data_IF_238162214715
#
_entry.id   IF_238162214715
#
_cell.length_a   1.000
_cell.length_b   1.000
_cell.length_c   1.000
_cell.angle_alpha   90.00
_cell.angle_beta   90.00
_cell.angle_gamma   90.00
#
_symmetry.space_group_name_H-M   'P 1'
#
loop_
_entity.id
_entity.type
_entity.pdbx_description
1 polymer ?
#
# COMPACT_ATOMS: atom_id res chain seq x y z
N UNK A 1 -13.79 58.41 -84.10
CA UNK A 1 -13.32 58.75 -82.88
C UNK A 1 -14.71 58.60 -82.33
N UNK A 2 -15.92 58.22 -82.53
CA UNK A 2 -17.54 58.21 -82.05
C UNK A 2 -17.13 56.75 -81.23
N UNK A 3 -17.06 56.29 -81.30
CA UNK A 3 -17.35 54.54 -80.34
C UNK A 3 -16.95 54.46 -79.47
N UNK A 4 -15.79 55.43 -79.11
CA UNK A 4 -14.60 55.55 -77.63
C UNK A 4 -15.51 55.94 -76.82
N UNK A 5 -16.22 57.45 -77.06
CA UNK A 5 -17.11 58.17 -76.69
C UNK A 5 -18.22 57.51 -75.74
N UNK A 6 -19.40 57.19 -76.33
CA UNK A 6 -20.59 56.64 -76.79
C UNK A 6 -19.87 55.77 -75.46
N UNK A 7 -18.91 54.77 -75.94
CA UNK A 7 -18.67 53.87 -74.45
C UNK A 7 -18.29 54.27 -72.79
N UNK A 8 -17.61 55.26 -72.65
CA UNK A 8 -17.19 56.39 -71.94
C UNK A 8 -18.18 56.89 -71.11
N UNK A 9 -19.36 56.89 -72.15
CA UNK A 9 -20.45 57.89 -71.16
C UNK A 9 -21.45 56.39 -70.91
N UNK A 10 -21.46 55.79 -71.34
CA UNK A 10 -21.97 54.00 -71.05
C UNK A 10 -21.68 53.94 -69.79
N UNK A 11 -20.20 53.46 -69.46
CA UNK A 11 -19.42 53.84 -68.27
C UNK A 11 -19.11 54.05 -67.26
N UNK A 12 -19.37 55.64 -67.66
CA UNK A 12 -19.63 56.62 -66.55
C UNK A 12 -20.63 56.52 -65.93
N UNK A 13 -21.93 56.57 -66.63
CA UNK A 13 -23.50 56.02 -66.34
C UNK A 13 -23.80 54.89 -65.39
N UNK A 14 -22.73 53.86 -65.65
CA UNK A 14 -23.12 52.28 -64.89
C UNK A 14 -22.28 52.82 -63.90
N UNK A 15 -21.17 53.66 -63.77
CA UNK A 15 -20.23 53.72 -62.44
C UNK A 15 -20.97 54.07 -61.16
N UNK A 16 -21.86 55.67 -62.05
CA UNK A 16 -22.83 56.32 -61.70
C UNK A 16 -23.72 55.93 -60.43
N UNK A 17 -24.47 55.00 -60.98
CA UNK A 17 -26.00 54.17 -60.77
C UNK A 17 -25.12 53.15 -59.89
N UNK A 18 -24.23 51.95 -59.74
CA UNK A 18 -23.66 51.72 -58.92
C UNK A 18 -22.95 52.43 -57.95
N UNK A 19 -22.53 53.35 -57.98
CA UNK A 19 -21.69 54.12 -56.83
C UNK A 19 -23.32 54.70 -55.93
N UNK A 20 -24.36 55.06 -56.46
CA UNK A 20 -25.07 55.40 -55.80
C UNK A 20 -25.62 54.42 -54.81
N UNK A 21 -26.03 53.03 -55.33
CA UNK A 21 -26.54 51.83 -54.75
C UNK A 21 -25.71 51.23 -53.96
N UNK A 22 -24.03 51.47 -54.19
CA UNK A 22 -23.24 51.26 -53.06
C UNK A 22 -23.13 52.62 -51.71
N UNK A 23 -23.39 53.64 -51.97
CA UNK A 23 -23.63 54.38 -50.84
C UNK A 23 -24.68 54.40 -50.30
N UNK A 24 -26.45 53.95 -50.80
CA UNK A 24 -26.83 53.71 -49.53
C UNK A 24 -27.02 52.10 -49.09
N UNK A 25 -25.88 51.35 -49.63
CA UNK A 25 -25.82 50.21 -48.83
C UNK A 25 -24.97 50.40 -47.65
N UNK A 26 -23.41 51.80 -47.52
CA UNK A 26 -22.74 51.79 -46.87
C UNK A 26 -23.75 52.66 -45.86
N UNK A 27 -24.27 53.27 -45.72
CA UNK A 27 -25.85 54.05 -45.25
C UNK A 27 -26.24 53.35 -44.16
N UNK A 28 -26.83 52.37 -44.74
CA UNK A 28 -27.44 51.36 -44.11
C UNK A 28 -26.78 50.71 -42.82
N UNK A 29 -25.38 50.16 -43.40
CA UNK A 29 -24.78 49.26 -42.73
C UNK A 29 -23.97 50.25 -41.81
N UNK A 30 -23.64 51.58 -41.84
CA UNK A 30 -23.56 52.03 -40.46
C UNK A 30 -24.28 52.60 -39.94
N UNK A 31 -25.54 52.34 -40.30
CA UNK A 31 -26.69 52.76 -39.07
C UNK A 31 -26.73 51.56 -38.28
N UNK A 32 -26.95 50.13 -39.01
CA UNK A 32 -27.03 48.98 -38.51
C UNK A 32 -26.01 48.63 -37.56
N UNK A 33 -24.07 49.24 -37.77
CA UNK A 33 -23.03 49.10 -36.78
C UNK A 33 -23.42 50.40 -35.94
N UNK A 34 -23.79 51.44 -36.30
CA UNK A 34 -24.31 52.34 -34.96
C UNK A 34 -25.69 51.94 -33.81
N UNK A 35 -26.94 51.27 -34.66
CA UNK A 35 -27.79 50.13 -33.60
C UNK A 35 -27.03 49.27 -32.64
N UNK A 36 -26.07 48.22 -33.41
CA UNK A 36 -25.03 47.39 -32.73
C UNK A 36 -24.21 47.84 -31.89
N UNK A 37 -23.76 48.96 -31.88
CA UNK A 37 -22.81 49.37 -31.17
C UNK A 37 -23.40 50.18 -29.68
N UNK A 38 -24.64 50.90 -30.56
CA UNK A 38 -25.45 51.39 -28.75
C UNK A 38 -26.06 49.98 -27.84
N UNK A 39 -26.45 49.15 -28.86
CA UNK A 39 -26.93 47.81 -28.04
C UNK A 39 -25.71 46.83 -27.47
N UNK A 40 -24.69 47.11 -28.02
CA UNK A 40 -23.26 46.23 -27.40
C UNK A 40 -22.95 46.98 -25.95
N UNK A 41 -23.38 48.12 -26.21
CA UNK A 41 -22.85 49.40 -24.72
C UNK A 41 -23.89 49.12 -23.85
N UNK A 42 -25.32 48.91 -24.32
CA UNK A 42 -26.48 48.49 -23.38
C UNK A 42 -26.31 47.05 -22.46
N UNK A 43 -25.84 46.12 -23.02
CA UNK A 43 -25.90 44.85 -22.90
C UNK A 43 -24.44 44.52 -21.62
N UNK A 44 -23.77 45.45 -22.47
CA UNK A 44 -21.70 45.28 -21.31
C UNK A 44 -22.14 46.34 -19.75
N UNK A 45 -23.36 47.12 -20.13
CA UNK A 45 -23.71 47.57 -19.02
C UNK A 45 -24.96 46.74 -18.13
N UNK A 46 -25.66 45.94 -18.39
CA UNK A 46 -25.94 44.92 -18.09
C UNK A 46 -25.80 43.95 -17.22
N UNK A 47 -24.90 43.49 -17.73
CA UNK A 47 -23.67 42.30 -17.45
C UNK A 47 -23.06 43.05 -16.24
N UNK A 48 -22.59 44.50 -15.91
CA UNK A 48 -21.65 45.06 -14.53
C UNK A 48 -22.91 45.29 -14.14
N UNK A 49 -24.09 45.44 -14.25
CA UNK A 49 -24.85 45.60 -12.99
C UNK A 49 -25.21 44.52 -12.35
N UNK A 50 -25.68 43.11 -13.25
CA UNK A 50 -26.08 41.68 -13.11
C UNK A 50 -24.69 41.79 -12.17
N UNK A 51 -23.17 41.66 -12.30
CA UNK A 51 -21.93 41.31 -11.54
C UNK A 51 -22.19 42.02 -10.32
N UNK A 52 -22.14 43.11 -10.37
CA UNK A 52 -22.65 44.43 -9.01
C UNK A 52 -23.81 43.16 -7.63
N UNK A 53 -24.70 42.56 -8.64
CA UNK A 53 -25.69 42.37 -7.98
C UNK A 53 -25.46 40.86 -7.54
N UNK A 54 -24.65 39.58 -8.44
CA UNK A 54 -24.81 38.78 -7.70
C UNK A 54 -23.59 38.91 -6.29
N UNK A 55 -22.35 39.98 -6.57
CA UNK A 55 -21.18 40.17 -5.82
C UNK A 55 -21.95 40.48 -4.04
N UNK A 56 -22.91 41.51 -4.26
CA UNK A 56 -24.05 41.86 -3.21
C UNK A 56 -25.30 40.65 -2.24
N UNK A 57 -25.28 39.75 -3.39
CA UNK A 57 -25.80 39.31 -2.47
C UNK A 57 -25.07 37.50 -2.11
N UNK A 58 -23.95 37.66 -2.66
CA UNK A 58 -22.89 36.48 -2.43
C UNK A 58 -22.51 36.82 -1.11
N UNK A 59 -22.02 38.36 -0.56
CA UNK A 59 -22.08 38.74 0.71
C UNK A 59 -22.65 39.20 1.63
N UNK A 60 -23.70 38.98 1.78
CA UNK A 60 -25.06 38.61 2.53
C UNK A 60 -24.68 37.52 3.89
N UNK A 61 -24.75 38.30 5.21
CA UNK A 61 -24.32 37.36 5.86
C UNK A 61 -25.39 36.01 6.08
N UNK A 62 -26.74 35.76 5.92
CA UNK A 62 -27.09 35.19 5.30
C UNK A 62 -26.26 33.45 4.46
N UNK A 63 -26.27 34.06 2.91
CA UNK A 63 -25.41 33.34 2.73
C UNK A 63 -23.73 32.98 2.75
N UNK A 64 -22.95 34.15 3.41
CA UNK A 64 -21.73 33.45 3.85
C UNK A 64 -22.01 32.35 5.09
N UNK A 65 -23.27 32.59 6.22
CA UNK A 65 -23.28 31.44 6.72
C UNK A 65 -23.79 30.15 6.14
N UNK A 66 -24.62 30.16 5.12
CA UNK A 66 -24.90 29.29 4.17
C UNK A 66 -23.96 28.60 3.90
N UNK A 67 -22.91 28.96 3.28
CA UNK A 67 -21.60 28.93 2.60
C UNK A 67 -20.50 27.96 3.68
N UNK A 68 -20.72 28.50 4.99
CA UNK A 68 -19.95 28.39 6.01
C UNK A 68 -20.56 26.65 6.64
N UNK A 69 -21.85 26.72 6.53
CA UNK A 69 -22.29 25.42 6.79
C UNK A 69 -22.13 24.22 5.56
N UNK A 70 -22.15 24.12 4.60
CA UNK A 70 -20.93 23.57 3.30
C UNK A 70 -19.92 22.92 3.82
N UNK A 71 -19.17 24.38 3.76
CA UNK A 71 -17.81 23.53 4.27
C UNK A 71 -17.36 22.77 5.38
N UNK A 72 -18.39 23.12 6.66
CA UNK A 72 -18.31 22.33 7.73
C UNK A 72 -18.88 20.45 6.98
N UNK A 73 -19.60 20.67 6.57
CA UNK A 73 -20.55 19.36 6.11
C UNK A 73 -19.71 18.56 5.03
N UNK A 74 -18.18 19.14 3.95
CA UNK A 74 -17.51 18.83 3.24
C UNK A 74 -16.07 18.59 4.14
N UNK A 75 -16.21 18.94 5.25
CA UNK A 75 -15.10 18.61 6.21
C UNK A 75 -13.73 19.59 6.39
N UNK A 76 -14.07 20.96 5.15
CA UNK A 76 -13.30 21.57 5.37
C UNK A 76 -13.08 22.55 6.18
N UNK A 77 -12.65 22.22 7.17
CA UNK A 77 -13.00 23.24 8.73
C UNK A 77 -12.17 24.51 8.32
N UNK A 78 -10.91 24.89 7.81
CA UNK A 78 -10.21 26.03 8.10
C UNK A 78 -11.12 26.40 7.23
N UNK A 79 -11.11 26.36 5.92
CA UNK A 79 -12.45 27.53 5.18
C UNK A 79 -13.57 27.74 5.49
N UNK A 80 -14.20 26.80 6.68
CA UNK A 80 -15.55 27.29 7.39
C UNK A 80 -14.87 28.21 8.89
N UNK A 81 -14.05 27.87 8.77
CA UNK A 81 -13.73 28.55 10.20
C UNK A 81 -13.44 30.47 9.58
N UNK A 82 -12.61 30.60 8.75
CA UNK A 82 -11.92 31.80 7.98
C UNK A 82 -13.21 32.24 7.36
N UNK A 83 -14.45 32.11 6.78
CA UNK A 83 -15.71 32.66 6.64
C UNK A 83 -16.70 33.15 7.66
N UNK A 84 -16.71 32.08 8.74
CA UNK A 84 -17.08 32.94 10.34
C UNK A 84 -16.18 33.71 10.54
N UNK A 85 -14.72 33.95 10.89
CA UNK A 85 -14.77 34.79 11.32
C UNK A 85 -14.60 36.39 10.45
N UNK A 86 -14.95 36.15 8.68
CA UNK A 86 -15.35 37.63 8.22
C UNK A 86 -16.41 37.73 8.46
N UNK A 87 -17.53 36.62 8.57
CA UNK A 87 -18.83 36.94 8.74
C UNK A 87 -19.02 38.00 10.37
N UNK A 88 -18.69 37.20 11.45
CA UNK A 88 -18.35 37.95 12.58
C UNK A 88 -17.78 38.96 12.71
N UNK A 89 -16.75 39.66 11.79
CA UNK A 89 -16.10 41.43 11.89
C UNK A 89 -16.66 42.04 11.10
N UNK A 90 -17.63 41.44 9.88
CA UNK A 90 -18.58 42.63 8.53
C UNK A 90 -19.64 42.74 9.67
N UNK A 91 -20.34 41.80 9.97
CA UNK A 91 -21.91 41.49 10.67
C UNK A 91 -22.03 40.55 12.43
N UNK A 92 -20.95 41.94 13.20
CA UNK A 92 -20.90 41.22 14.31
C UNK A 92 -21.84 40.90 15.30
N UNK A 93 -23.31 41.58 15.12
CA UNK A 93 -24.57 41.35 15.82
C UNK A 93 -25.48 40.48 14.98
N UNK A 94 -25.12 40.30 13.65
CA UNK A 94 -25.79 39.23 13.11
C UNK A 94 -25.83 37.56 13.89
N UNK A 95 -26.91 37.15 13.92
CA UNK A 95 -27.31 35.83 15.08
C UNK A 95 -25.79 35.09 15.30
N UNK A 96 -25.25 36.19 15.92
CA UNK A 96 -23.68 35.86 17.00
C UNK A 96 -23.75 34.67 17.67
N UNK A 97 -24.93 34.17 18.26
CA UNK A 97 -24.84 32.87 19.22
C UNK A 97 -24.63 31.59 18.30
N UNK A 98 -25.35 31.63 16.91
CA UNK A 98 -25.38 30.42 15.95
C UNK A 98 -24.02 30.47 14.62
N UNK A 99 -23.27 31.84 15.16
CA UNK A 99 -21.88 31.95 14.49
C UNK A 99 -21.23 31.29 15.25
N UNK A 100 -21.46 31.91 16.43
CA UNK A 100 -19.68 31.03 17.51
C UNK A 100 -20.38 29.73 17.70
N UNK A 101 -21.41 29.16 17.91
CA UNK A 101 -21.69 27.60 18.09
C UNK A 101 -20.90 27.19 16.67
N UNK A 102 -21.40 27.23 15.54
CA UNK A 102 -20.77 26.69 14.33
C UNK A 102 -19.12 26.93 14.14
N UNK A 103 -18.44 27.94 14.98
CA UNK A 103 -17.07 28.31 14.84
C UNK A 103 -16.24 27.35 15.88
N UNK A 104 -17.04 26.67 17.41
CA UNK A 104 -16.33 25.94 18.10
C UNK A 104 -16.64 24.47 17.88
N UNK A 105 -17.80 24.44 16.61
CA UNK A 105 -17.89 22.69 16.25
C UNK A 105 -16.87 22.61 14.91
N UNK A 106 -16.61 23.93 14.01
CA UNK A 106 -15.54 23.52 13.33
C UNK A 106 -14.13 23.34 13.62
N UNK A 107 -13.85 24.52 15.04
CA UNK A 107 -12.40 24.12 15.87
C UNK A 107 -12.30 23.34 16.54
N UNK A 108 -13.43 22.49 16.98
CA UNK A 108 -13.28 21.22 17.55
C UNK A 108 -12.83 19.80 16.76
N UNK A 109 -13.46 20.37 15.52
CA UNK A 109 -13.99 19.13 14.79
C UNK A 109 -12.46 19.37 13.69
N UNK A 110 -11.35 20.12 13.63
CA UNK A 110 -10.62 20.69 13.23
C UNK A 110 -9.55 20.16 13.61
N UNK A 111 -9.72 20.26 15.61
CA UNK A 111 -9.13 19.24 16.17
C UNK A 111 -8.39 18.25 16.55
N UNK A 112 -9.87 17.12 16.18
CA UNK A 112 -9.93 15.72 15.87
C UNK A 112 -9.37 15.62 15.21
N UNK A 113 -9.74 15.92 13.86
CA UNK A 113 -9.11 15.68 12.49
C UNK A 113 -7.36 15.59 12.69
N UNK A 114 -6.78 16.93 13.26
CA UNK A 114 -5.26 17.02 12.89
C UNK A 114 -4.44 15.79 14.05
N UNK A 115 -5.10 15.40 15.41
CA UNK A 115 -5.17 14.63 16.09
C UNK A 115 -5.24 13.14 15.17
N UNK A 116 -6.10 12.98 14.45
CA UNK A 116 -6.41 11.45 13.74
C UNK A 116 -5.44 11.59 12.90
N UNK A 117 -5.25 11.99 12.36
CA UNK A 117 -3.92 12.56 10.78
C UNK A 117 -2.77 12.20 11.62
N UNK A 118 -2.61 12.85 12.87
CA UNK A 118 -1.46 12.98 13.86
C UNK A 118 -1.19 11.03 14.30
N UNK A 119 -2.37 10.25 14.42
CA UNK A 119 -2.16 9.27 14.98
C UNK A 119 -1.78 8.06 13.79
N UNK A 120 -2.44 8.49 12.36
CA UNK A 120 -2.28 7.59 11.22
C UNK A 120 -0.76 8.19 10.92
N UNK A 121 -0.38 8.89 10.98
CA UNK A 121 1.17 8.92 10.98
C UNK A 121 2.60 8.41 11.94
N UNK A 122 2.23 8.46 12.93
CA UNK A 122 3.08 7.74 13.81
C UNK A 122 2.40 6.37 13.84
N UNK A 123 1.28 5.58 13.36
CA UNK A 123 1.12 4.36 13.52
C UNK A 123 1.96 3.85 12.13
N UNK A 124 2.24 4.32 11.18
CA UNK A 124 3.06 4.67 9.39
C UNK A 124 4.27 4.25 10.03
N UNK A 125 4.39 5.68 10.91
CA UNK A 125 5.85 5.45 10.81
C UNK A 125 6.66 4.24 12.21
N UNK A 126 5.74 4.35 13.17
CA UNK A 126 5.69 2.56 13.80
C UNK A 126 5.71 1.21 12.94
N UNK A 127 5.10 1.37 12.60
CA UNK A 127 4.75 0.02 11.37
C UNK A 127 6.12 0.05 10.20
N UNK A 128 6.94 1.28 9.76
CA UNK A 128 8.60 1.49 8.80
C UNK A 128 9.11 0.70 9.31
N UNK A 129 9.67 1.51 10.82
CA UNK A 129 10.39 1.71 11.63
C UNK A 129 10.72 -0.23 11.89
N UNK A 130 9.74 -1.19 12.13
CA UNK A 130 9.16 -2.45 12.15
C UNK A 130 10.04 -3.00 11.43
N UNK A 131 9.30 -2.46 10.16
CA UNK A 131 9.49 -3.36 9.38
C UNK A 131 11.22 -3.00 8.78
N UNK A 132 11.56 -2.26 9.36
CA UNK A 132 13.08 -2.32 8.63
C UNK A 132 13.78 -2.71 9.77
N UNK A 133 13.52 -2.97 11.48
CA UNK A 133 13.78 -3.73 12.09
C UNK A 133 14.19 -5.30 11.84
N UNK A 134 12.95 -5.71 11.40
CA UNK A 134 13.12 -7.35 10.55
C UNK A 134 13.31 -7.18 9.60
N UNK A 135 13.72 -6.53 8.69
CA UNK A 135 14.93 -6.31 7.81
C UNK A 135 16.60 -6.07 7.89
N UNK A 136 16.60 -5.93 9.27
CA UNK A 136 18.25 -6.03 9.60
C UNK A 136 18.55 -7.41 10.78
N UNK A 137 17.29 -8.28 11.47
CA UNK A 137 17.18 -9.61 11.59
C UNK A 137 17.64 -10.26 10.77
N UNK A 138 16.72 -10.33 9.98
CA UNK A 138 16.67 -11.35 8.58
C UNK A 138 18.02 -11.55 8.17
N UNK A 139 18.83 -10.05 8.18
CA UNK A 139 19.85 -9.94 7.16
C UNK A 139 21.64 -10.71 7.99
N UNK A 140 20.44 -10.41 9.84
CA UNK A 140 21.83 -11.08 10.82
C UNK A 140 21.56 -12.72 11.36
N UNK A 141 20.38 -12.75 10.89
CA UNK A 141 20.41 -14.07 11.67
C UNK A 141 20.11 -15.28 10.22
N UNK A 142 20.26 -15.06 8.58
CA UNK A 142 20.09 -15.75 7.53
C UNK A 142 21.96 -15.69 6.69
N UNK A 143 22.04 -17.04 6.75
CA UNK A 143 23.62 -17.25 6.03
C UNK A 143 22.52 -17.48 4.54
N UNK A 144 22.94 -16.60 3.67
CA UNK A 144 22.97 -16.19 2.30
C UNK A 144 24.22 -17.00 1.25
N UNK A 145 23.76 -18.39 0.50
CA UNK A 145 25.15 -18.79 -0.08
C UNK A 145 24.84 -19.22 -1.25
N UNK A 146 25.02 -19.09 -2.82
CA UNK A 146 25.24 -19.24 -3.85
C UNK A 146 26.23 -20.25 -4.43
N UNK A 147 25.26 -21.14 -4.94
CA UNK A 147 26.36 -22.20 -5.39
C UNK A 147 25.79 -22.22 -7.18
N UNK A 148 26.63 -22.07 -7.88
CA UNK A 148 27.23 -21.79 -9.11
C UNK A 148 26.94 -23.06 -10.09
N UNK A 149 26.93 -24.44 -9.18
CA UNK A 149 26.86 -25.76 -10.08
C UNK A 149 25.30 -25.95 -10.18
N UNK A 150 24.31 -25.70 -9.32
CA UNK A 150 23.10 -25.66 -9.08
C UNK A 150 22.54 -24.73 -9.54
N UNK A 151 22.88 -23.76 -10.04
CA UNK A 151 22.32 -22.36 -10.22
C UNK A 151 20.94 -22.17 -8.96
N UNK A 152 21.19 -21.47 -7.87
CA UNK A 152 20.61 -21.69 -6.70
C UNK A 152 21.27 -21.19 -5.10
N UNK A 153 20.65 -20.14 -5.05
CA UNK A 153 21.09 -19.27 -3.70
C UNK A 153 19.73 -19.99 -2.51
N UNK A 154 20.87 -20.40 -1.34
CA UNK A 154 20.19 -21.31 0.06
C UNK A 154 20.17 -19.99 1.03
N UNK A 155 19.36 -19.86 1.21
CA UNK A 155 18.54 -18.97 2.88
C UNK A 155 18.76 -20.03 3.88
N UNK A 156 19.62 -20.28 4.76
CA UNK A 156 19.79 -20.68 6.31
C UNK A 156 19.95 -19.88 7.19
N UNK A 157 19.53 -20.69 8.40
CA UNK A 157 19.83 -19.81 9.48
C UNK A 157 20.71 -19.74 10.22
N UNK A 158 21.54 -19.03 11.31
CA UNK A 158 22.59 -18.76 12.12
C UNK A 158 22.12 -19.22 13.70
N UNK A 159 20.86 -19.71 13.68
CA UNK A 159 20.29 -19.97 15.02
C UNK A 159 20.42 -21.81 15.28
N UNK A 160 20.72 -21.68 16.33
CA UNK A 160 20.56 -23.38 16.61
C UNK A 160 19.19 -24.27 16.33
N UNK A 161 18.78 -25.07 15.48
CA UNK A 161 17.91 -26.04 14.91
C UNK A 161 17.76 -27.69 15.66
N UNK A 162 18.58 -27.31 16.55
CA UNK A 162 18.95 -28.90 17.36
C UNK A 162 18.21 -28.77 18.98
N UNK A 163 17.12 -29.32 19.20
CA UNK A 163 16.17 -29.48 20.46
C UNK A 163 16.47 -30.68 21.56
N UNK A 164 17.53 -30.36 22.52
CA UNK A 164 17.87 -32.18 23.10
C UNK A 164 16.65 -32.00 24.24
N UNK A 165 15.90 -33.57 23.55
CA UNK A 165 14.68 -33.86 24.18
C UNK A 165 14.95 -34.57 25.89
N UNK A 166 15.58 -35.58 25.52
CA UNK A 166 16.20 -35.89 26.96
C UNK A 166 17.64 -36.28 26.89
N UNK A 167 18.39 -37.02 28.02
CA UNK A 167 20.14 -37.08 28.17
C UNK A 167 20.74 -37.25 26.86
N UNK A 168 19.99 -38.13 26.32
CA UNK A 168 20.65 -39.43 25.01
C UNK A 168 20.25 -38.73 23.45
N UNK A 169 18.79 -38.12 23.51
CA UNK A 169 18.09 -37.79 21.98
C UNK A 169 18.04 -36.28 21.61
N UNK A 170 18.36 -36.07 21.15
CA UNK A 170 18.14 -34.67 20.49
C UNK A 170 17.71 -34.80 19.17
N UNK A 171 16.52 -34.02 18.49
CA UNK A 171 15.74 -33.45 17.29
C UNK A 171 16.27 -32.38 17.08
N UNK A 172 16.38 -32.27 15.66
CA UNK A 172 17.04 -31.05 14.63
C UNK A 172 15.51 -31.09 13.73
N UNK A 173 15.19 -29.85 13.88
CA UNK A 173 14.62 -29.01 12.54
C UNK A 173 14.97 -27.87 11.93
N UNK A 174 15.05 -27.50 10.43
CA UNK A 174 16.09 -26.68 9.92
C UNK A 174 15.05 -26.40 9.27
N UNK A 175 14.02 -25.57 8.82
CA UNK A 175 13.92 -24.90 7.72
C UNK A 175 14.41 -24.26 6.52
N UNK A 176 14.36 -24.27 5.64
CA UNK A 176 15.69 -23.60 4.47
C UNK A 176 15.08 -22.89 3.26
N UNK A 177 15.68 -22.25 2.53
CA UNK A 177 14.62 -21.85 1.43
C UNK A 177 15.89 -21.84 0.13
N UNK A 178 15.36 -22.36 -0.80
CA UNK A 178 16.02 -22.44 -2.14
C UNK A 178 15.65 -21.26 -3.48
N UNK A 179 16.04 -20.51 -3.74
CA UNK A 179 15.95 -19.67 -4.70
C UNK A 179 16.68 -19.87 -6.36
N UNK A 180 16.26 -20.59 -7.24
CA UNK A 180 16.90 -20.88 -8.50
C UNK A 180 16.74 -19.43 -9.27
N UNK A 181 17.96 -19.66 -10.22
CA UNK A 181 18.33 -18.44 -11.33
C UNK A 181 17.65 -18.11 -12.04
N UNK A 182 16.09 -19.35 -12.17
CA UNK A 182 14.97 -18.71 -13.15
C UNK A 182 13.98 -17.98 -11.98
N UNK A 183 14.33 -17.65 -10.69
CA UNK A 183 13.11 -16.94 -9.79
C UNK A 183 12.24 -18.51 -9.24
N UNK A 184 12.41 -19.51 -9.23
CA UNK A 184 11.87 -20.13 -8.76
C UNK A 184 12.03 -20.21 -7.31
N UNK A 185 11.23 -20.38 -6.32
CA UNK A 185 11.89 -20.10 -4.81
C UNK A 185 10.97 -21.22 -4.48
N UNK A 186 11.51 -22.30 -3.43
CA UNK A 186 10.52 -23.44 -2.30
C UNK A 186 11.43 -23.47 -1.27
N UNK A 187 10.87 -24.11 -0.21
CA UNK A 187 11.44 -24.55 0.91
C UNK A 187 11.49 -26.05 0.85
N UNK A 188 12.76 -26.10 2.09
CA UNK A 188 13.08 -27.81 2.28
C UNK A 188 13.66 -27.56 3.66
N UNK A 189 12.78 -28.86 4.21
CA UNK A 189 13.38 -29.16 5.42
C UNK A 189 14.44 -30.42 5.73
N UNK A 190 15.48 -30.04 6.70
CA UNK A 190 16.61 -30.56 7.07
C UNK A 190 16.27 -31.09 8.32
N UNK A 191 15.47 -32.49 8.46
CA UNK A 191 15.41 -32.98 10.11
C UNK A 191 16.41 -33.98 10.34
N UNK A 192 16.48 -34.28 11.31
CA UNK A 192 17.71 -34.74 12.03
C UNK A 192 17.04 -35.64 13.30
N UNK A 193 17.85 -36.54 13.77
CA UNK A 193 17.46 -37.56 14.63
C UNK A 193 18.56 -37.97 15.21
N UNK A 194 19.41 -37.49 16.63
CA UNK A 194 20.79 -37.95 17.43
C UNK A 194 20.07 -38.52 18.18
N UNK A 195 20.84 -39.82 18.31
CA UNK A 195 20.77 -40.46 19.93
C UNK A 195 22.45 -40.80 19.94
N UNK A 196 22.79 -40.37 21.18
CA UNK A 196 24.02 -40.20 21.77
C UNK A 196 24.44 -41.54 22.99
N UNK A 197 25.40 -42.19 23.33
CA UNK A 197 25.77 -43.22 24.44
C UNK A 197 26.12 -42.45 25.58
N UNK A 198 25.72 -42.35 26.86
CA UNK A 198 25.87 -41.69 28.03
C UNK A 198 26.66 -42.68 28.75
N UNK A 199 27.02 -43.97 28.33
CA UNK A 199 27.40 -45.22 29.45
C UNK A 199 27.83 -46.19 28.48
N UNK A 200 29.19 -46.93 28.33
CA UNK A 200 28.98 -48.09 28.04
C UNK A 200 27.94 -49.30 27.86
N UNK A 201 26.86 -49.17 29.14
CA UNK A 201 25.84 -50.49 29.11
C UNK A 201 24.93 -49.37 28.01
N UNK A 202 24.81 -48.57 27.29
CA UNK A 202 24.06 -48.04 26.74
C UNK A 202 23.94 -48.00 25.29
N UNK A 203 23.55 -48.67 23.90
CA UNK A 203 23.57 -48.50 22.65
C UNK A 203 22.75 -47.95 22.23
N UNK A 204 23.08 -46.54 21.43
CA UNK A 204 21.93 -45.56 20.48
C UNK A 204 21.72 -46.97 19.89
N UNK A 205 19.99 -46.37 19.83
CA UNK A 205 19.45 -46.82 18.43
C UNK A 205 18.78 -46.04 17.52
N UNK A 206 18.67 -46.57 16.30
CA UNK A 206 17.95 -46.15 15.45
C UNK A 206 16.40 -45.57 15.54
N UNK A 207 16.14 -44.63 15.32
CA UNK A 207 14.44 -44.16 15.67
C UNK A 207 14.11 -44.73 14.05
N UNK A 208 14.43 -44.73 13.01
CA UNK A 208 13.91 -45.34 11.70
C UNK A 208 12.77 -44.03 11.56
N UNK A 209 12.39 -43.00 11.80
CA UNK A 209 11.28 -41.98 11.94
C UNK A 209 11.06 -41.52 10.29
N UNK A 210 9.33 -42.23 9.43
CA UNK A 210 9.17 -42.04 8.49
C UNK A 210 8.37 -40.89 8.26
N UNK A 211 7.38 -40.21 9.41
CA UNK A 211 6.48 -39.05 9.53
C UNK A 211 7.70 -37.76 9.94
N UNK A 212 6.84 -36.71 9.70
CA UNK A 212 7.08 -35.34 11.27
C UNK A 212 6.00 -34.99 10.51
N UNK A 213 5.55 -34.40 11.97
CA UNK A 213 4.05 -33.51 11.84
C UNK A 213 4.35 -32.31 12.73
N UNK A 214 3.94 -31.74 12.06
CA UNK A 214 3.96 -29.84 12.57
C UNK A 214 2.75 -29.24 12.80
N UNK A 215 2.41 -29.28 13.96
CA UNK A 215 1.31 -28.40 15.16
C UNK A 215 1.55 -27.16 15.37
N UNK A 216 0.91 -26.21 14.33
CA UNK A 216 0.90 -24.79 15.04
C UNK A 216 -0.49 -24.45 16.13
N UNK A 217 -0.08 -23.41 16.74
CA UNK A 217 -1.38 -23.02 17.71
C UNK A 217 -2.08 -21.92 17.13
N UNK A 218 -2.26 -22.12 15.85
CA UNK A 218 -3.30 -20.74 14.58
C UNK A 218 -3.87 -22.04 14.39
N UNK A 219 -3.86 -23.29 14.56
CA UNK A 219 -4.47 -24.47 13.75
C UNK A 219 -4.07 -25.15 12.76
N UNK A 220 -2.74 -24.37 12.16
CA UNK A 220 -2.31 -25.08 10.98
C UNK A 220 -1.86 -26.33 11.47
N UNK A 221 -1.71 -27.22 10.00
CA UNK A 221 -0.63 -28.90 10.45
C UNK A 221 -0.03 -29.08 8.94
N UNK A 222 0.61 -29.56 9.27
CA UNK A 222 2.11 -29.82 8.15
C UNK A 222 2.21 -31.54 8.38
N UNK A 223 2.23 -32.52 7.59
CA UNK A 223 2.60 -33.65 7.39
C UNK A 223 3.83 -33.86 6.60
N UNK A 224 4.84 -34.62 6.97
CA UNK A 224 6.60 -34.42 6.19
C UNK A 224 6.76 -35.76 5.81
N UNK A 225 6.45 -36.53 5.17
CA UNK A 225 6.94 -38.15 4.61
C UNK A 225 9.00 -37.64 4.64
N UNK A 226 8.76 -38.76 5.26
CA UNK A 226 10.74 -38.49 5.45
C UNK A 226 10.67 -39.96 4.27
N UNK A 227 10.65 -39.85 2.71
CA UNK A 227 11.34 -41.51 2.21
C UNK A 227 12.64 -41.39 2.69
N UNK A 228 12.58 -43.03 2.23
CA UNK A 228 14.27 -43.13 2.39
C UNK A 228 14.82 -43.03 1.06
N UNK A 229 14.87 -42.69 0.16
CA UNK A 229 15.55 -41.26 -0.64
C UNK A 229 16.24 -40.50 -0.11
N UNK A 230 15.68 -39.70 0.92
CA UNK A 230 16.00 -38.68 1.27
C UNK A 230 16.61 -38.53 2.57
N UNK A 231 16.89 -39.79 3.18
CA UNK A 231 17.38 -40.48 4.28
C UNK A 231 18.73 -40.54 4.23
N UNK A 232 19.95 -40.07 5.23
CA UNK A 232 20.95 -40.62 5.51
C UNK A 232 21.13 -40.93 6.86
N UNK A 233 21.83 -42.44 6.97
CA UNK A 233 22.69 -42.44 8.21
C UNK A 233 24.06 -42.45 8.75
N UNK A 234 24.41 -41.42 9.75
CA UNK A 234 25.85 -42.04 10.00
C UNK A 234 25.94 -42.46 11.59
N UNK A 235 26.32 -43.49 11.55
CA UNK A 235 26.81 -44.43 13.08
C UNK A 235 28.60 -43.77 13.45
N UNK A 236 28.50 -43.90 14.65
CA UNK A 236 29.75 -43.70 15.29
C UNK A 236 29.39 -44.64 16.47
N UNK A 237 30.63 -45.17 17.05
CA UNK A 237 30.82 -45.88 18.70
C UNK A 237 29.62 -45.74 19.39
N UNK A 238 29.73 -43.88 19.62
CA UNK A 238 29.19 -43.60 20.44
C UNK A 238 27.72 -42.78 20.40
N UNK A 239 27.46 -42.85 18.94
CA UNK A 239 26.15 -41.86 18.47
C UNK A 239 25.68 -42.41 17.37
N UNK A 240 24.09 -42.88 17.33
CA UNK A 240 23.70 -42.91 16.00
C UNK A 240 22.90 -41.78 15.46
N UNK A 241 22.71 -41.54 14.13
CA UNK A 241 22.41 -39.90 13.54
C UNK A 241 21.26 -40.55 11.94
N UNK A 242 20.19 -39.80 11.97
CA UNK A 242 19.45 -39.79 11.24
C UNK A 242 19.24 -38.91 10.56
N UNK A 243 19.56 -38.16 8.98
CA UNK A 243 19.22 -37.18 8.40
C UNK A 243 18.17 -37.55 7.39
N UNK A 244 17.29 -36.48 7.66
CA UNK A 244 16.55 -36.17 5.90
C UNK A 244 16.35 -34.87 5.36
N UNK A 245 16.62 -34.43 4.06
CA UNK A 245 16.41 -33.68 3.66
C UNK A 245 15.66 -33.65 2.53
N UNK A 246 13.96 -32.38 3.20
CA UNK A 246 13.09 -32.85 2.03
C UNK A 246 12.32 -31.69 1.63
N UNK A 247 11.50 -31.65 0.48
CA UNK A 247 11.29 -31.00 -0.17
C UNK A 247 9.93 -30.02 -0.03
N UNK A 248 8.97 -29.22 0.51
CA UNK A 248 7.98 -29.05 1.19
C UNK A 248 7.44 -28.74 0.17
N UNK A 249 5.59 -28.46 0.58
CA UNK A 249 5.06 -27.96 -0.18
C UNK A 249 4.74 -26.13 0.75
N UNK A 250 5.19 -25.25 -0.27
CA UNK A 250 5.70 -23.74 -0.15
C UNK A 250 4.18 -23.15 0.29
N UNK A 251 3.36 -23.17 -0.12
CA UNK A 251 1.88 -22.61 0.39
C UNK A 251 1.78 -22.99 1.84
N UNK A 252 1.56 -24.46 2.36
CA UNK A 252 1.48 -25.01 3.85
C UNK A 252 2.56 -24.42 4.53
N UNK A 253 3.81 -24.23 3.84
CA UNK A 253 4.85 -23.98 4.82
C UNK A 253 4.49 -22.11 5.19
N UNK A 254 4.09 -21.46 4.37
CA UNK A 254 3.47 -19.94 4.41
C UNK A 254 2.36 -19.61 5.58
N UNK A 255 1.33 -20.87 5.67
CA UNK A 255 0.74 -20.58 6.85
C UNK A 255 1.18 -21.06 8.48
N UNK A 256 2.40 -21.14 8.50
CA UNK A 256 3.19 -21.19 9.84
C UNK A 256 3.46 -19.73 10.30
N UNK A 257 3.35 -18.71 9.33
CA UNK A 257 4.41 -17.48 9.77
C UNK A 257 3.57 -16.23 10.95
N UNK A 258 2.65 -16.90 11.01
CA UNK A 258 1.97 -16.20 12.62
C UNK A 258 2.00 -17.11 13.69
N UNK A 259 2.30 -18.59 13.59
CA UNK A 259 2.34 -19.45 14.95
C UNK A 259 2.88 -18.91 15.56
N UNK A 260 2.68 -18.95 17.25
CA UNK A 260 3.53 -19.07 18.18
C UNK A 260 3.79 -19.84 19.12
N UNK A 261 3.87 -20.78 18.50
CA UNK A 261 3.92 -22.11 19.21
C UNK A 261 3.86 -23.31 18.18
N UNK A 262 4.62 -23.58 17.80
CA UNK A 262 4.70 -24.79 16.68
C UNK A 262 5.20 -26.48 17.50
N UNK A 263 4.48 -27.55 17.66
CA UNK A 263 4.44 -28.53 18.32
C UNK A 263 5.28 -29.95 17.39
N UNK A 264 5.60 -30.37 17.43
CA UNK A 264 6.39 -31.21 16.44
C UNK A 264 6.39 -33.11 16.71
N UNK A 265 6.07 -33.77 16.07
CA UNK A 265 5.85 -35.38 16.43
C UNK A 265 6.95 -35.74 15.11
N UNK A 266 7.86 -36.83 16.07
CA UNK A 266 8.65 -37.66 14.83
C UNK A 266 8.16 -38.75 15.22
N UNK A 267 7.50 -39.61 14.20
CA UNK A 267 6.91 -41.04 14.36
C UNK A 267 7.61 -42.07 13.27
N UNK A 268 8.37 -43.31 14.05
CA UNK A 268 9.07 -44.26 13.15
C UNK A 268 8.62 -45.36 14.49
N UNK A 269 9.98 -46.03 14.58
CA UNK A 269 9.87 -47.17 15.75
C UNK A 269 9.43 -46.60 17.17
N UNK A 270 9.67 -45.67 17.15
CA UNK A 270 9.45 -44.43 18.51
C UNK A 270 8.53 -43.69 18.00
N UNK A 271 7.78 -42.97 18.81
CA UNK A 271 7.15 -41.32 18.73
C UNK A 271 7.77 -40.66 19.53
N UNK A 272 8.37 -39.35 19.46
CA UNK A 272 8.80 -38.47 20.05
C UNK A 272 7.82 -37.13 19.48
N UNK A 273 7.33 -36.30 20.88
CA UNK A 273 6.46 -35.48 21.13
C UNK A 273 7.38 -34.46 21.64
N UNK A 274 7.47 -32.98 21.15
CA UNK A 274 8.21 -31.69 21.82
C UNK A 274 7.54 -30.09 20.73
N UNK A 275 7.49 -28.77 21.51
CA UNK A 275 7.47 -27.87 21.13
C UNK A 275 8.75 -27.92 20.96
N UNK A 276 8.72 -27.01 19.98
CA UNK A 276 9.64 -25.83 18.98
C UNK A 276 10.26 -25.27 20.09
N UNK A 277 12.12 -25.05 20.30
CA UNK A 277 12.41 -24.16 20.97
C UNK A 277 12.25 -22.60 20.25
N UNK A 278 12.23 -21.42 21.14
CA UNK A 278 12.67 -20.41 20.62
C UNK A 278 13.54 -20.36 19.76
N UNK A 279 14.58 -20.90 19.59
CA UNK A 279 15.60 -20.56 18.27
C UNK A 279 14.72 -20.91 17.13
N UNK A 280 14.26 -22.22 17.40
CA UNK A 280 13.92 -23.15 16.25
C UNK A 280 12.57 -22.38 15.76
N UNK A 281 11.77 -22.09 16.36
CA UNK A 281 10.75 -21.13 15.90
C UNK A 281 11.30 -19.60 15.28
N UNK A 282 12.20 -18.87 15.70
CA UNK A 282 12.67 -17.81 14.91
C UNK A 282 13.08 -17.91 13.79
N UNK A 283 13.61 -19.08 13.55
CA UNK A 283 14.46 -19.44 12.61
C UNK A 283 13.55 -19.89 11.67
N UNK A 284 12.82 -20.43 11.82
CA UNK A 284 11.61 -20.82 11.07
C UNK A 284 10.75 -19.79 10.87
N UNK A 285 10.63 -18.88 11.26
CA UNK A 285 9.61 -17.63 10.79
C UNK A 285 10.46 -16.67 10.11
N UNK A 286 11.91 -16.46 10.46
CA UNK A 286 12.64 -16.06 9.90
C UNK A 286 13.35 -16.16 8.14
N UNK A 287 12.95 -17.45 8.02
CA UNK A 287 12.77 -17.90 6.36
C UNK A 287 11.92 -17.91 6.26
N UNK A 288 10.69 -18.22 6.36
CA UNK A 288 9.58 -17.43 6.23
C UNK A 288 9.09 -16.35 5.80
N UNK A 289 9.62 -15.20 6.89
CA UNK A 289 9.30 -13.94 6.09
C UNK A 289 10.39 -13.51 5.19
N UNK A 290 11.56 -13.88 5.10
CA UNK A 290 12.64 -13.60 4.11
C UNK A 290 11.87 -13.80 2.42
N UNK A 291 11.14 -15.00 2.33
CA UNK A 291 10.20 -15.33 1.39
C UNK A 291 9.94 -13.89 0.42
N UNK A 292 9.14 -13.11 1.06
CA UNK A 292 8.49 -11.81 0.53
C UNK A 292 9.27 -11.01 0.20
N UNK A 293 10.61 -10.74 0.85
CA UNK A 293 11.40 -9.65 0.76
C UNK A 293 12.70 -10.17 -0.76
N UNK A 294 13.03 -11.06 -0.93
CA UNK A 294 13.10 -11.68 -2.12
C UNK A 294 12.64 -11.30 -3.35
#
# INVERSE_FOLDING_TARGET
>A
MMKNTFIMILSLFLINCGKKELHNKVIVLETEISELKKENSSLLGEIKEMETRIDSVANLPATIFSRSHYYLEKKQYEECIDLLIILSEKYPEWERTRVNRRYNEAITALKDLNKEQQRIVEQEERRKKRKAQLLVQLENNIDVKYDKRKQSTYYTTHRTTICQINRTVSFGIELYMVVKDNGRKYFRLRSSYIEKSHSEYYEPEFMLYDRIELFADNGETMVINADSENKRSDQDSFMKKELSDILLDTDAVLEFHDANKVRVFFKGKYLYEFDMTYDQLHAFKEIIAKFDYI
#
